data_IF_328276669373
#
_entry.id   IF_328276669373
#
_cell.length_a   1.000
_cell.length_b   1.000
_cell.length_c   1.000
_cell.angle_alpha   90.00
_cell.angle_beta   90.00
_cell.angle_gamma   90.00
#
_symmetry.space_group_name_H-M   'P 1'
#
loop_
_entity.id
_entity.type
_entity.pdbx_description
1 polymer ?
#
# COMPACT_ATOMS: atom_id res chain seq x y z
N UNK A 1 24.57 40.08 1.78
CA UNK A 1 23.43 39.81 1.36
C UNK A 1 22.79 38.94 0.63
N UNK A 2 23.50 38.54 -0.60
CA UNK A 2 23.20 37.68 -1.46
C UNK A 2 23.62 35.72 -0.74
N UNK A 3 24.51 36.04 0.24
CA UNK A 3 25.12 34.57 0.59
C UNK A 3 23.90 34.21 1.66
N UNK A 4 22.85 35.27 2.42
CA UNK A 4 22.12 34.55 3.50
C UNK A 4 20.91 33.92 2.22
N UNK A 5 20.62 34.87 0.92
CA UNK A 5 19.65 34.13 0.28
C UNK A 5 19.58 33.12 -0.41
N UNK A 6 21.25 32.51 -0.66
CA UNK A 6 21.02 31.48 -0.55
C UNK A 6 21.52 30.34 0.00
N UNK A 7 21.34 30.55 1.06
CA UNK A 7 21.33 29.34 2.26
C UNK A 7 19.63 29.41 3.00
N UNK A 8 18.78 30.30 3.06
CA UNK A 8 17.68 30.36 3.08
C UNK A 8 16.86 29.64 1.83
N UNK A 9 16.99 29.74 0.93
CA UNK A 9 16.46 29.51 -0.02
C UNK A 9 16.71 28.08 -0.56
N UNK A 10 17.80 27.29 0.02
CA UNK A 10 17.67 25.49 -0.12
C UNK A 10 16.29 24.80 1.32
N UNK A 11 17.03 25.83 2.38
CA UNK A 11 15.96 25.24 4.04
C UNK A 11 14.40 25.39 3.17
N UNK A 12 14.01 26.48 2.93
CA UNK A 12 12.34 26.71 2.04
C UNK A 12 12.06 25.47 0.90
N UNK A 13 12.95 25.03 0.22
CA UNK A 13 12.50 24.03 -0.29
C UNK A 13 12.70 22.63 0.37
N UNK A 14 13.07 22.48 1.40
CA UNK A 14 13.28 21.38 2.19
C UNK A 14 11.97 21.46 2.99
N UNK A 15 11.78 22.34 3.57
CA UNK A 15 10.29 22.77 4.52
C UNK A 15 9.21 22.52 3.57
N UNK A 16 9.24 22.82 2.18
CA UNK A 16 8.26 22.88 1.29
C UNK A 16 7.64 21.35 1.03
N UNK A 17 8.93 20.58 0.27
CA UNK A 17 8.88 19.23 0.16
C UNK A 17 8.41 17.82 1.57
N UNK A 18 9.39 18.61 2.65
CA UNK A 18 8.17 17.95 3.54
C UNK A 18 7.16 18.04 3.92
N UNK A 19 6.28 18.96 3.67
CA UNK A 19 4.72 19.50 3.57
C UNK A 19 4.25 18.72 2.84
N UNK A 20 4.85 18.91 1.55
CA UNK A 20 4.05 18.01 0.42
C UNK A 20 3.98 16.46 0.63
N UNK A 21 5.25 15.84 1.03
CA UNK A 21 5.43 14.68 1.56
C UNK A 21 4.63 14.19 2.42
N UNK A 22 4.40 14.74 3.69
CA UNK A 22 3.35 14.65 4.47
C UNK A 22 1.71 14.56 3.96
N UNK A 23 1.47 15.25 3.10
CA UNK A 23 0.32 15.65 2.31
C UNK A 23 -0.28 14.04 1.83
N UNK A 24 0.92 13.96 0.71
CA UNK A 24 1.12 12.70 -0.40
C UNK A 24 0.62 11.24 0.53
N UNK A 25 1.81 11.06 1.80
CA UNK A 25 2.06 10.72 2.80
C UNK A 25 0.22 9.99 3.28
N UNK A 26 0.02 11.28 3.63
CA UNK A 26 -1.66 11.18 4.44
C UNK A 26 -2.79 10.87 2.96
N UNK A 27 -2.45 11.41 1.76
CA UNK A 27 -3.22 10.61 0.58
C UNK A 27 -3.14 9.65 0.76
N UNK A 28 -2.24 8.78 0.46
CA UNK A 28 -0.98 7.17 0.45
C UNK A 28 -2.34 6.15 1.48
N UNK A 29 -2.19 6.82 2.60
CA UNK A 29 -2.59 6.11 3.72
C UNK A 29 -4.17 5.83 3.48
N UNK A 30 -4.71 7.41 3.07
CA UNK A 30 -6.73 7.56 2.83
C UNK A 30 -6.95 6.41 2.07
N UNK A 31 -6.01 6.23 0.81
CA UNK A 31 -6.52 5.89 -0.99
C UNK A 31 -6.24 4.58 -0.84
N UNK A 32 -4.64 4.18 -0.17
CA UNK A 32 -4.08 3.35 -0.77
C UNK A 32 -4.94 1.67 0.21
N UNK A 33 -5.72 0.56 -1.00
CA UNK A 33 -5.57 -0.67 0.06
C UNK A 33 -4.83 -1.11 0.62
N UNK A 34 -3.29 -0.94 1.05
CA UNK A 34 -2.15 -1.41 1.81
C UNK A 34 -2.51 -1.47 3.06
N UNK A 35 -3.30 -0.69 3.39
CA UNK A 35 -3.34 -0.43 5.13
C UNK A 35 -4.60 -1.11 5.55
N UNK A 36 -4.03 -2.62 5.48
CA UNK A 36 -5.57 -3.24 5.76
C UNK A 36 -6.55 -2.72 6.56
N UNK A 37 -5.73 -2.07 7.92
CA UNK A 37 -6.65 -1.53 8.99
C UNK A 37 -7.31 0.20 8.58
N UNK A 38 -7.22 0.41 7.36
CA UNK A 38 -7.98 1.91 7.17
C UNK A 38 -8.88 1.32 5.36
N UNK A 39 -9.15 0.11 5.96
CA UNK A 39 -9.75 -0.60 4.79
C UNK A 39 -11.43 -0.16 4.67
N UNK A 40 -11.66 1.04 5.11
CA UNK A 40 -13.36 1.28 5.30
C UNK A 40 -14.16 1.16 4.15
N UNK A 41 -13.88 0.92 2.78
CA UNK A 41 -14.60 1.22 1.97
C UNK A 41 -14.38 -0.49 1.20
N UNK A 42 -15.60 -1.01 0.60
CA UNK A 42 -15.78 -2.02 0.13
C UNK A 42 -15.00 -2.68 -1.24
N UNK A 43 -14.42 -1.13 -1.81
CA UNK A 43 -13.78 -1.19 -3.34
C UNK A 43 -12.25 -1.81 -2.89
N UNK A 44 -11.91 -0.90 -1.83
CA UNK A 44 -10.47 -1.59 -1.02
C UNK A 44 -10.53 -2.75 -0.52
N UNK A 45 -11.49 -3.32 -0.18
CA UNK A 45 -11.63 -4.98 0.19
C UNK A 45 -11.60 -6.13 -0.67
N UNK A 46 -12.34 -5.64 -1.48
CA UNK A 46 -12.39 -6.13 -3.15
C UNK A 46 -11.07 -6.34 -4.03
N UNK A 47 -10.12 -5.30 -4.04
CA UNK A 47 -9.11 -4.69 -4.30
C UNK A 47 -7.94 -5.92 -3.68
N UNK A 48 -8.01 -5.86 -2.08
CA UNK A 48 -6.96 -6.60 -1.51
C UNK A 48 -7.49 -8.16 -1.96
N UNK A 49 -8.62 -8.77 -2.04
CA UNK A 49 -9.06 -9.68 -2.52
C UNK A 49 -8.63 -10.00 -3.91
N UNK A 50 -8.34 -9.02 -4.80
CA UNK A 50 -8.12 -9.10 -6.19
C UNK A 50 -6.82 -9.20 -6.31
N UNK A 51 -5.93 -8.77 -5.50
CA UNK A 51 -4.25 -8.56 -5.21
C UNK A 51 -4.12 -10.22 -4.71
N UNK A 52 -4.20 -10.75 -3.72
CA UNK A 52 -4.43 -11.48 -3.03
C UNK A 52 -4.49 -13.39 -3.79
N UNK A 53 -6.14 -12.89 -4.61
CA UNK A 53 -5.96 -14.27 -5.55
C UNK A 53 -5.01 -14.30 -6.84
N UNK A 54 -4.80 -13.16 -7.44
CA UNK A 54 -3.69 -13.48 -8.59
C UNK A 54 -2.44 -13.22 -8.29
N UNK A 55 -1.15 -13.30 -7.12
CA UNK A 55 -0.53 -14.06 -6.28
C UNK A 55 -0.73 -15.77 -6.75
N UNK A 56 -2.02 -16.07 -6.10
CA UNK A 56 -2.17 -17.42 -5.78
C UNK A 56 -1.68 -17.67 -6.82
N UNK A 57 -2.72 -17.43 -8.22
CA UNK A 57 -2.89 -18.23 -9.47
C UNK A 57 -1.52 -18.26 -10.11
N UNK A 58 -0.93 -16.90 -10.26
CA UNK A 58 0.75 -16.70 -10.74
C UNK A 58 1.35 -17.88 -9.63
N UNK A 59 1.39 -18.09 -8.73
CA UNK A 59 2.07 -19.25 -7.81
C UNK A 59 1.34 -20.44 -8.00
N UNK A 60 0.84 -20.70 -8.84
CA UNK A 60 0.32 -22.31 -9.40
C UNK A 60 0.54 -22.66 -10.21
N UNK A 61 0.78 -21.50 -11.03
CA UNK A 61 1.28 -21.40 -12.29
C UNK A 61 2.61 -22.08 -12.55
N UNK A 62 3.49 -21.70 -11.42
CA UNK A 62 4.85 -21.88 -11.69
C UNK A 62 5.32 -23.25 -11.35
N UNK A 63 6.07 -23.88 -12.66
CA UNK A 63 6.50 -24.83 -12.54
C UNK A 63 7.12 -26.24 -11.20
N UNK A 64 7.78 -25.19 -10.51
CA UNK A 64 8.09 -25.65 -9.01
C UNK A 64 7.84 -24.67 -8.16
N UNK A 65 6.76 -25.49 -7.71
CA UNK A 65 6.34 -24.97 -6.12
C UNK A 65 7.01 -25.00 -4.86
N UNK A 66 7.36 -23.97 -3.87
CA UNK A 66 8.19 -24.40 -2.77
C UNK A 66 6.95 -24.76 -1.99
N UNK A 67 8.05 -25.51 -0.95
CA UNK A 67 6.63 -26.09 0.33
C UNK A 67 6.06 -24.86 0.82
N UNK A 68 5.10 -24.65 1.24
CA UNK A 68 4.60 -24.00 2.25
C UNK A 68 4.27 -22.66 1.31
N UNK A 69 4.23 -22.41 -0.18
CA UNK A 69 4.06 -21.49 -0.93
C UNK A 69 2.64 -21.17 -0.83
N UNK A 70 1.82 -20.18 -1.06
CA UNK A 70 0.98 -19.84 -0.91
C UNK A 70 -0.25 -19.87 0.41
N UNK A 71 0.34 -20.51 1.36
CA UNK A 71 -0.34 -20.69 2.73
C UNK A 71 -0.99 -19.70 3.35
N UNK A 72 0.56 -18.99 3.63
CA UNK A 72 -0.27 -17.21 4.08
C UNK A 72 -0.94 -16.26 3.46
N UNK A 73 -0.73 -16.90 2.12
CA UNK A 73 -1.51 -15.76 1.09
C UNK A 73 -3.04 -16.11 0.64
N UNK A 74 -3.60 -17.17 1.01
CA UNK A 74 -4.69 -18.49 1.01
C UNK A 74 -5.17 -18.11 2.19
N UNK A 75 -4.82 -17.99 3.46
CA UNK A 75 -5.23 -17.52 4.60
C UNK A 75 -5.75 -16.13 5.01
N UNK A 76 -4.73 -14.90 4.32
CA UNK A 76 -5.24 -14.16 4.25
C UNK A 76 -6.11 -13.40 3.04
N UNK A 77 -6.19 -13.99 2.16
CA UNK A 77 -7.84 -13.93 0.88
C UNK A 77 -9.01 -14.75 1.81
N UNK A 78 -9.06 -15.56 2.69
CA UNK A 78 -9.70 -16.48 3.33
C UNK A 78 -10.91 -15.16 3.96
N UNK A 79 -9.39 -14.40 5.01
CA UNK A 79 -10.31 -13.88 5.76
C UNK A 79 -10.72 -12.43 5.06
N UNK A 80 -10.11 -11.73 4.02
CA UNK A 80 -10.50 -10.55 3.00
C UNK A 80 -11.67 -11.15 2.52
N UNK A 81 -12.35 -12.46 2.34
CA UNK A 81 -13.61 -13.04 1.65
C UNK A 81 -14.61 -12.85 2.90
N UNK A 82 -14.11 -13.50 3.82
CA UNK A 82 -15.09 -13.50 4.72
C UNK A 82 -15.20 -12.07 6.03
N UNK A 83 -14.67 -10.66 5.41
CA UNK A 83 -14.76 -9.78 5.73
C UNK A 83 -15.62 -8.87 4.79
N UNK A 84 -15.73 -9.34 3.49
CA UNK A 84 -15.93 -8.61 2.69
C UNK A 84 -18.07 -9.57 2.50
N UNK A 85 -18.23 -10.39 2.76
CA UNK A 85 -19.49 -11.02 2.82
C UNK A 85 -20.27 -10.69 3.90
N UNK A 86 -19.63 -10.11 5.25
CA UNK A 86 -20.36 -10.13 6.53
C UNK A 86 -20.83 -8.43 6.31
#
# INVERSE_FOLDING_TARGET
MKDKIKKIFPVSILVALFLEYTKDYGRYIKYSGVFAFISDSEEKVLGNIIADYHVVEKGLTMPETRLGFGEKKIMKLINHCNHYLK
#
